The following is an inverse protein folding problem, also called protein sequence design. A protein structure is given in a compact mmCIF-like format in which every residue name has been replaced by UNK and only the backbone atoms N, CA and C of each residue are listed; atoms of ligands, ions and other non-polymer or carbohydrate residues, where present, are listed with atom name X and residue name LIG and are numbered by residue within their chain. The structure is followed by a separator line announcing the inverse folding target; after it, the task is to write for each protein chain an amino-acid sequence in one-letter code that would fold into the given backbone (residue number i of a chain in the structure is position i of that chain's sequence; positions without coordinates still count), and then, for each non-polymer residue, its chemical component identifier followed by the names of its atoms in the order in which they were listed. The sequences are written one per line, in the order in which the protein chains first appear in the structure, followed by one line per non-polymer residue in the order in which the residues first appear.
data_IF_134208140690
#
_entry.id   IF_134208140690
#
_cell.length_a   1.000
_cell.length_b   1.000
_cell.length_c   1.000
_cell.angle_alpha   90.00
_cell.angle_beta   90.00
_cell.angle_gamma   90.00
#
_symmetry.space_group_name_H-M   'P 1'
#
loop_
_entity.id
_entity.type
_entity.pdbx_description
1 polymer ?
#
# COMPACT_ATOMS: atom_id res chain seq x y z
N UNK A 1 -0.59 0.29 -7.34
CA UNK A 1 -1.80 0.31 -8.66
C UNK A 1 -2.64 1.72 -7.49
N UNK A 2 -3.31 2.80 -8.82
CA UNK A 2 -4.09 3.44 -8.52
C UNK A 2 -5.36 3.34 -8.71
N UNK A 3 -6.60 4.08 -7.79
CA UNK A 3 -8.38 3.63 -7.87
C UNK A 3 -8.25 5.48 -7.77
N UNK A 4 -8.83 5.36 -9.04
CA UNK A 4 -9.41 7.52 -9.14
C UNK A 4 -10.48 7.39 -9.08
N UNK A 5 -11.04 9.19 -8.57
CA UNK A 5 -12.41 9.89 -8.56
C UNK A 5 -11.94 10.94 -8.81
N UNK A 6 -12.61 11.41 -9.95
CA UNK A 6 -12.91 13.17 -10.23
C UNK A 6 -14.14 13.49 -9.81
N UNK A 7 -14.57 14.80 -9.24
CA UNK A 7 -15.49 15.21 -8.83
C UNK A 7 -16.56 13.95 -7.91
N UNK A 8 -15.87 13.56 -7.59
CA UNK A 8 -16.95 12.07 -6.65
C UNK A 8 -17.25 10.76 -7.75
N UNK A 9 -16.67 11.13 -8.79
CA UNK A 9 -17.33 9.79 -10.21
C UNK A 9 -15.49 8.94 -9.97
N UNK A 10 -16.32 7.68 -9.71
CA UNK A 10 -15.25 6.98 -9.55
C UNK A 10 -15.05 6.46 -11.21
N UNK A 11 -13.72 6.73 -12.07
CA UNK A 11 -13.43 6.72 -13.12
C UNK A 11 -12.51 4.76 -13.22
N UNK A 12 -11.99 4.27 -12.03
CA UNK A 12 -11.61 2.81 -12.14
C UNK A 12 -10.29 2.75 -11.53
N UNK A 13 -9.78 1.44 -11.55
CA UNK A 13 -8.52 1.30 -11.08
C UNK A 13 -7.42 1.10 -11.96
N UNK A 14 -6.39 1.89 -11.93
CA UNK A 14 -4.98 1.85 -12.74
C UNK A 14 -4.09 0.82 -12.05
N UNK A 15 -3.79 -0.45 -12.88
CA UNK A 15 -2.93 -0.93 -11.85
C UNK A 15 -2.01 -1.79 -12.90
N UNK A 16 -1.60 -1.40 -14.53
CA UNK A 16 -0.86 -1.30 -15.59
C UNK A 16 -0.34 -0.35 -16.42
N UNK A 17 0.48 -0.56 -17.01
CA UNK A 17 0.99 0.27 -18.11
C UNK A 17 0.05 0.82 -19.30
N UNK A 18 -0.53 1.32 -19.96
CA UNK A 18 0.02 2.52 -19.44
C UNK A 18 -0.87 3.36 -18.73
N UNK A 19 -0.21 3.74 -17.46
CA UNK A 19 -0.42 4.16 -15.87
C UNK A 19 -1.86 5.78 -16.43
N UNK A 20 -2.77 5.56 -17.12
CA UNK A 20 -3.63 6.65 -17.55
C UNK A 20 -5.25 6.26 -17.25
N UNK A 21 -5.97 7.49 -17.03
CA UNK A 21 -7.57 7.01 -16.92
C UNK A 21 -8.31 8.29 -17.49
N UNK A 22 -9.31 7.86 -18.40
CA UNK A 22 -9.56 9.22 -18.84
C UNK A 22 -10.88 9.56 -18.16
N UNK A 23 -10.71 11.27 -17.54
CA UNK A 23 -11.54 11.95 -16.85
C UNK A 23 -12.65 12.91 -17.91
N UNK A 24 -12.76 12.62 -19.17
CA UNK A 24 -13.26 13.35 -19.90
C UNK A 24 -14.99 14.06 -19.49
N UNK A 25 -15.54 12.28 -19.07
CA UNK A 25 -16.68 12.08 -18.85
C UNK A 25 -17.07 12.47 -17.18
N UNK A 26 -16.30 13.30 -16.26
CA UNK A 26 -15.99 13.87 -15.32
C UNK A 26 -15.85 15.10 -15.03
N UNK A 27 -14.61 15.98 -16.15
CA UNK A 27 -14.28 17.34 -15.74
C UNK A 27 -14.99 18.36 -16.46
N UNK A 28 -14.61 19.39 -15.21
CA UNK A 28 -14.94 21.03 -15.60
C UNK A 28 -14.64 21.98 -15.65
N UNK A 29 -14.90 22.91 -16.23
CA UNK A 29 -14.05 24.13 -16.76
C UNK A 29 -12.93 24.53 -15.44
N UNK A 30 -13.08 24.60 -14.27
CA UNK A 30 -12.59 24.72 -13.14
C UNK A 30 -13.16 23.97 -12.10
N UNK A 31 -11.85 24.27 -10.85
CA UNK A 31 -12.70 23.54 -9.49
C UNK A 31 -13.08 22.01 -9.31
N UNK A 32 -12.10 21.66 -10.19
CA UNK A 32 -12.46 20.08 -9.96
C UNK A 32 -11.44 19.42 -9.21
N UNK A 33 -12.74 18.35 -8.18
CA UNK A 33 -11.42 17.48 -6.90
C UNK A 33 -10.95 16.50 -7.31
N UNK A 34 -9.56 16.41 -7.06
CA UNK A 34 -9.15 14.99 -7.89
C UNK A 34 -9.04 13.81 -6.53
N UNK A 35 -9.18 12.76 -6.47
CA UNK A 35 -8.85 11.55 -5.42
C UNK A 35 -8.58 10.42 -5.90
N UNK A 36 -7.40 10.42 -5.44
CA UNK A 36 -6.40 8.89 -5.84
C UNK A 36 -6.25 8.46 -4.69
N UNK A 37 -6.57 7.16 -4.43
CA UNK A 37 -6.28 6.28 -3.53
C UNK A 37 -4.80 5.41 -4.22
N UNK A 38 -4.34 5.22 -3.39
CA UNK A 38 -2.74 4.48 -3.59
C UNK A 38 -2.43 3.54 -2.69
N UNK A 39 -2.72 1.76 -3.73
CA UNK A 39 -2.00 0.72 -3.05
C UNK A 39 -0.68 0.31 -3.08
N UNK A 40 -0.08 0.06 -1.87
CA UNK A 40 1.59 -0.08 -2.27
C UNK A 40 1.94 -1.27 -1.47
N UNK A 41 2.86 -2.10 -1.88
CA UNK A 41 2.78 -3.40 -1.18
C UNK A 41 3.80 -4.02 0.48
N UNK A 42 3.48 -4.78 0.71
CA UNK A 42 3.84 -5.42 2.38
C UNK A 42 5.14 -5.00 2.61
N UNK A 43 6.45 -5.18 1.55
CA UNK A 43 7.85 -5.48 2.08
C UNK A 43 8.14 -4.08 3.06
N UNK A 44 8.15 -2.95 2.59
CA UNK A 44 8.47 -1.82 3.59
C UNK A 44 7.38 -1.63 5.19
N UNK A 45 6.48 -2.22 5.30
CA UNK A 45 5.79 -2.61 6.58
C UNK A 45 6.79 -3.56 7.69
N UNK A 46 6.50 -5.03 6.78
CA UNK A 46 7.64 -5.73 7.19
C UNK A 46 9.07 -5.83 7.03
N UNK A 47 9.84 -4.86 6.61
CA UNK A 47 10.94 -4.06 6.52
C UNK A 47 11.18 -3.37 8.32
N UNK A 48 9.74 -2.20 8.63
CA UNK A 48 9.99 -1.46 9.15
C UNK A 48 9.56 -2.26 10.40
N UNK A 49 9.36 -4.11 10.66
CA UNK A 49 8.56 -4.30 11.89
C UNK A 49 10.29 -5.13 12.43
N UNK A 50 11.09 -5.36 11.71
CA UNK A 50 12.27 -5.59 11.74
C UNK A 50 13.23 -4.72 12.91
N UNK A 51 12.69 -3.92 12.73
CA UNK A 51 13.22 -2.90 13.93
C UNK A 51 12.46 -3.02 15.38
N UNK A 52 11.76 -4.04 15.24
CA UNK A 52 11.11 -4.37 16.32
C UNK A 52 11.18 -6.02 17.25
N UNK A 53 11.40 -5.92 18.48
CA UNK A 53 11.54 -7.64 19.02
C UNK A 53 10.41 -8.49 18.19
N UNK A 54 11.10 -9.67 18.19
CA UNK A 54 10.96 -10.69 17.73
C UNK A 54 9.71 -11.66 18.62
N UNK A 55 8.54 -12.05 17.78
CA UNK A 55 7.09 -12.48 18.67
C UNK A 55 6.94 -13.32 18.32
N UNK A 56 6.96 -13.74 16.94
CA UNK A 56 7.12 -15.08 16.22
C UNK A 56 7.31 -16.13 16.68
N UNK A 57 7.02 -17.10 15.37
CA UNK A 57 7.60 -18.51 15.94
C UNK A 57 8.56 -19.10 16.25
N UNK A 58 9.26 -19.19 17.80
CA UNK A 58 10.15 -19.90 18.38
C UNK A 58 10.64 -21.28 18.43
N UNK A 59 11.47 -22.30 18.30
CA UNK A 59 11.37 -23.64 18.03
C UNK A 59 10.38 -24.40 17.41
N UNK A 60 9.74 -23.67 16.54
CA UNK A 60 8.84 -24.80 15.84
C UNK A 60 7.51 -24.56 16.32
N UNK A 61 7.29 -23.43 17.50
CA UNK A 61 6.12 -23.36 18.31
C UNK A 61 5.66 -22.58 17.88
N UNK A 62 4.11 -21.83 17.94
CA UNK A 62 3.52 -21.22 17.31
C UNK A 62 3.03 -20.05 18.51
N UNK A 63 3.25 -18.68 18.49
CA UNK A 63 3.06 -18.00 19.54
C UNK A 63 1.54 -18.23 20.39
N UNK A 64 1.90 -18.08 21.64
CA UNK A 64 0.63 -17.94 22.84
C UNK A 64 -0.68 -17.32 22.84
N UNK A 65 -0.48 -15.83 22.12
CA UNK A 65 -1.35 -15.08 22.16
C UNK A 65 -1.83 -15.49 20.81
N UNK A 66 -1.53 -15.94 19.75
CA UNK A 66 -2.15 -16.54 18.42
C UNK A 66 -2.69 -17.75 18.79
N UNK A 67 -2.39 -18.42 19.57
CA UNK A 67 -2.81 -19.97 19.78
C UNK A 67 -4.36 -19.47 20.73
N UNK A 68 -4.30 -18.53 21.38
CA UNK A 68 -5.41 -18.48 22.35
C UNK A 68 -5.75 -16.98 22.11
N UNK A 69 -6.00 -16.45 20.58
CA UNK A 69 -6.76 -16.18 20.24
C UNK A 69 -7.00 -14.18 21.10
N UNK A 70 -5.72 -14.20 21.82
CA UNK A 70 -5.44 -13.11 22.38
C UNK A 70 -4.93 -11.52 21.35
N UNK A 71 -4.84 -10.37 22.17
CA UNK A 71 -4.25 -9.43 21.47
C UNK A 71 -2.80 -9.47 21.60
N UNK A 72 -2.16 -9.29 20.60
CA UNK A 72 -0.80 -9.45 20.13
C UNK A 72 -0.14 -8.33 20.68
N UNK A 73 1.25 -9.10 22.24
CA UNK A 73 1.87 -7.88 22.96
C UNK A 73 2.50 -7.30 22.06
N UNK A 74 3.74 -7.60 21.25
CA UNK A 74 4.09 -6.95 20.70
C UNK A 74 3.81 -5.76 19.78
N UNK A 75 4.13 -4.50 19.43
CA UNK A 75 4.06 -3.36 18.33
C UNK A 75 4.29 -3.93 17.17
N UNK A 76 4.63 -5.35 16.71
CA UNK A 76 4.64 -5.25 15.29
C UNK A 76 3.69 -5.05 14.58
N UNK A 77 3.58 -4.96 13.29
CA UNK A 77 1.70 -4.65 12.72
C UNK A 77 1.58 -5.78 11.80
N UNK A 78 2.85 -6.73 11.55
CA UNK A 78 2.66 -7.82 10.68
C UNK A 78 2.98 -9.13 11.33
N UNK A 79 2.75 -9.65 11.11
CA UNK A 79 3.02 -11.16 11.07
C UNK A 79 3.03 -12.30 9.98
N UNK A 80 4.44 -13.49 9.78
CA UNK A 80 5.00 -13.72 8.79
C UNK A 80 5.49 -15.03 9.13
N UNK A 81 5.12 -16.29 8.60
CA UNK A 81 5.57 -17.37 9.11
C UNK A 81 7.31 -17.40 8.48
N UNK A 82 7.67 -16.90 7.83
CA UNK A 82 9.30 -16.46 7.10
C UNK A 82 9.78 -15.79 7.27
N UNK A 83 11.05 -15.25 7.59
CA UNK A 83 11.64 -13.73 7.04
C UNK A 83 12.15 -13.61 5.91
N UNK A 84 10.97 -12.33 5.23
CA UNK A 84 11.31 -12.29 3.49
C UNK A 84 12.30 -11.46 3.48
N UNK A 85 12.38 -10.11 4.74
CA UNK A 85 13.48 -9.28 4.89
C UNK A 85 13.83 -8.94 6.65
N UNK A 86 15.12 -8.25 6.47
CA UNK A 86 15.74 -7.57 7.59
C UNK A 86 15.82 -6.14 7.85
N UNK A 87 15.99 -5.74 8.73
CA UNK A 87 16.02 -4.29 9.24
C UNK A 87 16.88 -3.33 8.66
N UNK A 88 17.94 -4.05 7.85
CA UNK A 88 19.10 -3.52 6.70
C UNK A 88 18.31 -3.53 5.26
N UNK A 89 17.24 -3.90 5.23
CA UNK A 89 16.92 -4.07 4.13
C UNK A 89 16.35 -2.58 3.24
N UNK A 90 16.59 -2.53 1.57
CA UNK A 90 16.18 -1.43 1.27
C UNK A 90 14.88 -1.57 1.23
N UNK A 91 14.41 -0.04 1.46
CA UNK A 91 12.58 0.04 1.06
C UNK A 91 12.31 0.13 -0.45
N UNK A 92 11.22 0.20 -0.57
CA UNK A 92 10.90 -0.05 -1.68
C UNK A 92 9.71 1.06 -2.05
N UNK A 93 10.23 2.25 -3.12
CA UNK A 93 9.68 3.27 -3.93
C UNK A 93 7.79 3.35 -3.85
N UNK A 94 7.14 3.49 -3.35
CA UNK A 94 5.36 3.58 -2.51
C UNK A 94 4.78 4.94 -2.59
N UNK A 95 3.57 5.01 -3.15
CA UNK A 95 3.14 6.47 -3.09
C UNK A 95 2.28 6.84 -4.23
N UNK A 96 2.42 7.99 -4.83
CA UNK A 96 2.23 8.68 -5.72
C UNK A 96 3.32 9.14 -6.34
N UNK A 97 4.12 9.20 -7.14
CA UNK A 97 5.79 9.34 -7.28
C UNK A 97 5.80 10.55 -8.70
N UNK A 98 4.79 10.38 -9.01
CA UNK A 98 4.90 11.41 -10.40
C UNK A 98 5.80 11.56 -11.04
N UNK A 99 5.96 12.71 -12.13
CA UNK A 99 4.86 13.75 -12.10
C UNK A 99 3.38 13.82 -12.70
N UNK A 100 2.49 13.97 -12.43
CA UNK A 100 1.18 13.36 -12.62
C UNK A 100 0.47 14.98 -13.79
N UNK A 101 0.36 13.96 -14.71
CA UNK A 101 0.08 15.37 -15.82
C UNK A 101 -1.53 15.13 -16.53
N UNK A 102 -2.17 16.01 -17.04
CA UNK A 102 -3.60 15.89 -17.68
C UNK A 102 -2.83 16.04 -19.48
N UNK A 103 -3.13 15.00 -20.36
CA UNK A 103 -2.93 14.71 -21.35
C UNK A 103 -4.58 15.00 -22.47
N UNK A 104 -4.16 15.80 -23.36
CA UNK A 104 -5.05 16.11 -24.18
C UNK A 104 -4.64 15.19 -25.90
N UNK A 105 -5.17 14.53 -25.81
CA UNK A 105 -5.27 13.10 -27.18
C UNK A 105 -6.03 14.05 -28.04
N UNK A 106 -5.33 14.51 -29.55
CA UNK A 106 -5.96 14.31 -30.33
C UNK A 106 -7.00 13.41 -31.38
#
# INVERSE_FOLDING_TARGET
MARVRLNGKDLGVVWTAPWQVDISSALKARDNILEVEIANLWPNRLIGDELLPDDGIKDGQWPEWLLKGEPRPSKRFSFTTFKHYNKDSKLFKSGLLGPVSLIHKK
#
